data_IF_280172916456
#
_entry.id   IF_280172916456
#
_cell.length_a   1.000
_cell.length_b   1.000
_cell.length_c   1.000
_cell.angle_alpha   90.00
_cell.angle_beta   90.00
_cell.angle_gamma   90.00
#
_symmetry.space_group_name_H-M   'P 1'
#
loop_
_entity.id
_entity.type
_entity.pdbx_description
1 polymer ?
#
# COMPACT_ATOMS: atom_id res chain seq x y z
N UNK A 1 17.00 -12.87 -7.90
CA UNK A 1 17.18 -11.55 -7.29
C UNK A 1 17.85 -12.29 -5.86
N UNK A 2 19.00 -11.66 -5.01
CA UNK A 2 19.70 -11.79 -4.40
C UNK A 2 19.06 -11.08 -3.12
N UNK A 3 19.47 -11.58 -1.79
CA UNK A 3 18.22 -10.85 -0.52
C UNK A 3 18.47 -9.17 -0.22
N UNK A 4 19.72 -8.96 -0.73
CA UNK A 4 19.51 -7.15 -0.68
C UNK A 4 18.59 -6.73 -1.98
N UNK A 5 18.52 -7.00 -2.78
CA UNK A 5 17.73 -6.70 -3.68
C UNK A 5 16.12 -7.54 -3.33
N UNK A 6 16.07 -8.02 -2.98
CA UNK A 6 14.88 -8.03 -2.08
C UNK A 6 13.98 -7.35 -1.27
N UNK A 7 15.37 -7.10 -0.12
CA UNK A 7 15.16 -6.06 0.55
C UNK A 7 14.99 -4.59 0.14
N UNK A 8 15.09 -4.21 -1.09
CA UNK A 8 15.51 -3.18 -1.61
C UNK A 8 14.36 -2.95 -2.39
N UNK A 9 13.82 -4.13 -2.81
CA UNK A 9 12.20 -3.75 -3.63
C UNK A 9 11.40 -3.83 -2.28
N UNK A 10 11.26 -4.50 -1.50
CA UNK A 10 10.25 -4.26 0.19
C UNK A 10 10.33 -2.41 -0.17
N UNK A 11 11.19 -2.25 0.33
CA UNK A 11 11.12 -0.84 0.77
C UNK A 11 10.66 0.23 -0.15
N UNK A 12 11.15 -0.21 -1.48
CA UNK A 12 10.62 0.76 -2.59
C UNK A 12 9.25 0.21 -3.08
N UNK A 13 8.51 -0.87 -2.98
CA UNK A 13 7.03 -1.09 -1.83
C UNK A 13 6.13 -0.15 -1.25
N UNK A 14 6.68 0.06 -0.14
CA UNK A 14 6.66 0.72 0.87
C UNK A 14 6.52 2.16 0.76
N UNK A 15 7.42 2.97 0.04
CA UNK A 15 8.07 4.71 -0.64
C UNK A 15 6.44 4.43 -1.66
N UNK A 16 6.35 3.33 -2.56
CA UNK A 16 5.49 3.76 -3.55
C UNK A 16 3.95 3.75 -3.26
N UNK A 17 3.61 3.17 -1.61
CA UNK A 17 2.37 3.08 -1.05
C UNK A 17 2.37 4.98 -0.18
N UNK A 18 3.88 5.60 0.24
CA UNK A 18 3.84 6.82 0.61
C UNK A 18 3.75 7.81 -0.35
N UNK A 19 4.43 7.15 -1.08
CA UNK A 19 3.67 8.60 -2.29
C UNK A 19 2.49 8.48 -3.02
N UNK A 20 2.02 7.12 -3.09
CA UNK A 20 0.22 7.32 -3.19
C UNK A 20 -0.48 7.99 -2.59
N UNK A 21 0.17 8.00 -0.87
CA UNK A 21 -0.86 9.32 -0.21
C UNK A 21 -0.75 10.27 -0.21
N UNK A 22 0.62 10.62 -0.57
CA UNK A 22 0.86 12.35 -0.95
C UNK A 22 0.58 12.47 -2.11
N UNK A 23 0.30 11.79 -3.06
CA UNK A 23 -0.68 12.11 -4.47
C UNK A 23 -2.27 12.66 -4.08
N UNK A 24 -2.68 11.53 -3.17
CA UNK A 24 -4.07 11.97 -2.40
C UNK A 24 -4.33 13.12 -1.54
N UNK A 25 -3.03 13.90 -1.01
CA UNK A 25 -3.35 14.72 -0.28
C UNK A 25 -2.71 15.98 -0.78
N UNK A 26 -1.85 16.26 -2.08
CA UNK A 26 -1.60 16.73 -2.81
C UNK A 26 -2.29 16.97 -4.08
N UNK A 27 -3.31 16.28 -4.98
CA UNK A 27 -3.65 16.64 -6.16
C UNK A 27 -5.21 16.43 -5.81
N UNK A 28 -5.66 17.18 -6.11
CA UNK A 28 -7.48 17.52 -5.24
C UNK A 28 -8.46 16.58 -6.57
N UNK A 29 -8.43 15.84 -7.48
CA UNK A 29 -8.77 15.58 -8.37
C UNK A 29 -8.73 13.98 -7.54
N UNK A 30 -7.68 13.25 -7.60
CA UNK A 30 -7.50 12.14 -6.65
C UNK A 30 -8.22 11.74 -5.49
N UNK A 31 -8.12 13.34 -4.86
CA UNK A 31 -8.22 13.60 -3.04
C UNK A 31 -9.91 12.50 -3.52
N UNK A 32 -10.38 13.16 -4.14
CA UNK A 32 -12.02 13.31 -4.50
C UNK A 32 -12.34 11.92 -5.01
N UNK A 33 -11.83 11.21 -4.93
CA UNK A 33 -11.80 9.21 -5.32
C UNK A 33 -11.84 9.22 -4.31
N UNK A 34 -11.37 9.31 -3.05
CA UNK A 34 -11.49 8.97 -1.50
C UNK A 34 -12.90 9.91 -0.30
N UNK A 35 -12.54 10.88 -1.09
CA UNK A 35 -13.22 11.82 -0.61
C UNK A 35 -13.56 13.20 -1.09
N UNK A 36 -15.37 13.13 -1.31
CA UNK A 36 -15.78 14.10 -2.14
C UNK A 36 -17.17 14.97 -0.74
N UNK A 37 -16.76 15.94 -1.18
CA UNK A 37 -17.49 16.87 -0.40
C UNK A 37 -18.66 17.21 -0.80
N UNK A 38 -18.73 17.33 -2.16
CA UNK A 38 -19.66 17.69 -2.78
C UNK A 38 -21.21 16.63 -2.87
N UNK A 39 -20.76 15.32 -2.95
CA UNK A 39 -21.60 14.23 -2.82
C UNK A 39 -22.00 13.62 -0.87
N UNK A 40 -20.48 14.09 -0.37
CA UNK A 40 -20.98 13.78 0.82
C UNK A 40 -20.09 12.09 1.12
N UNK A 41 -19.63 11.40 0.06
CA UNK A 41 -18.64 10.45 -0.45
C UNK A 41 -17.26 10.37 0.49
N UNK A 42 -17.28 9.48 1.77
CA UNK A 42 -15.73 9.39 2.28
C UNK A 42 -15.33 7.58 2.17
N UNK A 43 -14.45 7.71 2.15
CA UNK A 43 -13.27 6.13 1.70
C UNK A 43 -13.08 5.76 2.55
N UNK A 44 -13.15 4.96 3.63
CA UNK A 44 -12.73 4.62 4.69
C UNK A 44 -12.70 2.79 5.20
N UNK A 45 -11.36 2.81 5.13
CA UNK A 45 -11.07 1.27 5.04
C UNK A 45 -9.80 0.98 5.51
N UNK A 46 -9.21 -0.28 5.77
CA UNK A 46 -7.91 -1.13 6.68
C UNK A 46 -7.73 -1.98 6.21
N UNK A 47 -6.52 -1.70 5.34
CA UNK A 47 -5.45 -3.29 4.28
C UNK A 47 -4.41 -3.13 5.43
N UNK A 48 -3.89 -4.55 5.38
CA UNK A 48 -3.05 -5.16 6.22
C UNK A 48 -2.27 -6.05 4.74
N UNK A 49 -1.18 -5.80 4.61
CA UNK A 49 -0.29 -6.58 3.90
C UNK A 49 0.92 -7.50 4.29
N UNK A 50 0.62 -8.87 4.07
CA UNK A 50 1.85 -9.66 5.01
C UNK A 50 2.37 -10.97 3.85
N UNK A 51 3.48 -10.84 4.58
CA UNK A 51 4.23 -12.57 4.04
C UNK A 51 3.69 -13.32 4.82
N UNK A 52 3.73 -14.77 4.26
CA UNK A 52 3.25 -15.89 4.99
C UNK A 52 3.70 -16.27 6.35
N UNK A 53 5.42 -16.24 6.11
CA UNK A 53 6.17 -16.46 6.60
C UNK A 53 6.33 -15.19 7.84
N UNK A 54 5.71 -14.14 8.02
CA UNK A 54 5.67 -12.35 8.68
C UNK A 54 7.13 -12.04 8.30
N UNK A 55 7.73 -12.43 7.16
CA UNK A 55 8.46 -11.13 6.95
C UNK A 55 8.57 -9.87 6.85
N UNK A 56 7.27 -9.98 6.12
CA UNK A 56 6.57 -8.48 5.83
C UNK A 56 5.30 -8.16 6.47
N UNK A 57 5.49 -6.88 7.17
CA UNK A 57 4.16 -6.83 7.88
C UNK A 57 3.81 -5.22 7.18
N UNK A 58 2.93 -4.83 6.64
CA UNK A 58 2.76 -3.74 6.34
C UNK A 58 0.83 -3.28 5.99
N UNK A 59 0.76 -2.00 6.54
CA UNK A 59 -0.49 -2.11 7.04
C UNK A 59 -0.91 -0.32 6.29
N UNK A 60 -2.08 -0.16 5.94
CA UNK A 60 -2.45 1.25 5.29
C UNK A 60 -4.37 1.09 5.90
N UNK A 61 -3.96 2.71 6.11
CA UNK A 61 -5.69 3.22 6.56
C UNK A 61 -5.92 4.84 5.69
N UNK A 62 -7.42 4.13 5.13
CA UNK A 62 -7.78 5.38 4.28
C UNK A 62 -8.60 5.58 5.88
N UNK A 63 -8.59 7.10 6.31
CA UNK A 63 -9.64 7.45 7.12
C UNK A 63 -9.68 8.83 6.35
N UNK A 64 -11.19 9.65 6.18
CA UNK A 64 -11.26 10.88 6.27
C UNK A 64 -10.65 11.77 5.06
N UNK A 65 -10.46 10.58 4.12
CA UNK A 65 -9.82 11.11 3.02
C UNK A 65 -8.55 11.59 3.02
N UNK A 66 -7.37 10.77 3.68
CA UNK A 66 -6.32 10.60 3.88
C UNK A 66 -5.78 8.80 3.61
N UNK A 67 -4.53 8.72 3.21
CA UNK A 67 -3.96 7.87 3.48
C UNK A 67 -2.38 7.45 4.23
N UNK A 68 -2.45 6.71 5.04
CA UNK A 68 -1.17 6.27 5.74
C UNK A 68 -0.86 5.39 5.51
N UNK A 69 0.50 4.91 5.76
CA UNK A 69 1.20 3.77 5.78
C UNK A 69 2.29 3.66 6.90
N UNK A 70 2.15 2.24 7.55
CA UNK A 70 2.93 1.78 9.06
C UNK A 70 2.94 0.67 8.90
N UNK A 71 4.41 0.07 9.71
CA UNK A 71 4.82 -1.20 9.67
C UNK A 71 3.99 -1.82 11.04
N UNK A 72 3.88 -3.01 10.43
CA UNK A 72 3.11 -4.08 11.66
C UNK A 72 2.26 -5.01 11.17
N UNK A 73 1.36 -4.98 12.13
CA UNK A 73 0.07 -5.44 12.03
C UNK A 73 -1.21 -4.32 12.77
N UNK A 74 -2.49 -5.03 11.78
CA UNK A 74 -3.53 -3.78 12.22
C UNK A 74 -4.63 -4.51 13.26
N UNK A 75 -5.22 -4.36 13.81
CA UNK A 75 -6.41 -5.10 14.38
C UNK A 75 -7.81 -4.82 13.38
N UNK A 76 -8.62 -5.35 13.00
CA UNK A 76 -9.82 -5.61 12.16
C UNK A 76 -9.46 -5.17 10.83
N UNK A 77 -9.00 -5.53 10.06
CA UNK A 77 -8.18 -4.67 8.53
C UNK A 77 -9.96 -5.25 7.86
N UNK A 78 -9.72 -4.68 7.36
CA UNK A 78 -11.67 -5.06 6.34
C UNK A 78 -10.66 -5.90 5.02
N UNK A 79 -9.15 -5.83 4.46
CA UNK A 79 -8.85 -6.89 3.85
C UNK A 79 -7.46 -6.90 4.19
N UNK A 80 -7.43 -8.78 4.08
CA UNK A 80 -5.85 -8.75 3.95
C UNK A 80 -5.15 -9.47 2.84
N UNK A 81 -4.10 -8.90 2.41
CA UNK A 81 -3.42 -9.61 1.36
C UNK A 81 -2.32 -10.23 1.71
N UNK A 82 -2.58 -11.53 1.25
CA UNK A 82 -1.17 -12.52 1.49
C UNK A 82 -0.43 -12.77 0.12
N UNK A 83 0.95 -12.35 0.76
CA UNK A 83 2.08 -13.14 -0.38
C UNK A 83 2.99 -14.20 0.25
N UNK A 84 2.89 -15.19 -0.69
CA UNK A 84 3.79 -16.07 -0.04
C UNK A 84 4.96 -16.39 0.37
N UNK A 85 5.56 -14.95 -0.08
CA UNK A 85 7.26 -15.03 0.58
C UNK A 85 7.48 -13.27 0.32
N UNK A 86 8.73 -12.51 0.57
CA UNK A 86 8.99 -11.51 0.30
C UNK A 86 9.60 -11.64 -1.10
N UNK A 87 9.96 -12.64 -1.54
CA UNK A 87 10.29 -12.54 -3.30
C UNK A 87 10.14 -12.43 -4.46
N UNK A 88 8.27 -13.43 -3.64
CA UNK A 88 6.96 -13.11 -4.43
C UNK A 88 6.33 -11.71 -4.49
N UNK A 89 6.73 -11.08 -3.57
CA UNK A 89 6.15 -9.65 -3.11
C UNK A 89 6.71 -8.41 -4.36
N UNK A 90 8.41 -9.09 -4.05
CA UNK A 90 9.28 -7.99 -4.65
C UNK A 90 9.10 -8.26 -6.38
N UNK A 91 9.04 -9.69 -6.69
CA UNK A 91 8.62 -9.51 -8.16
C UNK A 91 7.36 -9.05 -8.55
N UNK A 92 6.44 -8.85 -8.00
CA UNK A 92 4.86 -8.57 -8.28
C UNK A 92 4.95 -6.89 -8.26
N UNK A 93 5.89 -6.30 -7.50
CA UNK A 93 5.97 -5.03 -7.77
C UNK A 93 7.24 -4.92 -8.94
N UNK A 94 7.83 -5.39 -9.22
CA UNK A 94 8.79 -5.23 -10.36
C UNK A 94 8.24 -5.53 -11.68
N UNK A 95 7.47 -6.76 -11.69
CA UNK A 95 6.40 -6.36 -13.23
C UNK A 95 5.50 -6.00 -12.82
N UNK A 96 4.59 -5.15 -12.26
CA UNK A 96 3.99 -4.07 -12.10
C UNK A 96 4.19 -2.61 -12.71
N UNK A 97 5.73 -2.33 -12.36
CA UNK A 97 6.41 -1.03 -12.62
C UNK A 97 6.71 -1.48 -14.25
N UNK A 98 7.21 -2.65 -14.58
CA UNK A 98 7.62 -2.72 -16.63
C UNK A 98 6.33 -2.99 -16.87
N UNK A 99 5.30 -3.51 -16.82
CA UNK A 99 3.91 -3.47 -17.55
C UNK A 99 2.91 -2.04 -17.90
N UNK A 100 3.82 -1.45 -17.01
CA UNK A 100 2.76 0.32 -16.64
C UNK A 100 3.56 1.52 -17.50
N UNK A 101 4.80 1.14 -17.97
CA UNK A 101 5.54 1.70 -18.80
C UNK A 101 5.21 1.35 -20.64
#
# INVERSE_FOLDING_TARGET
MNEAEIDEKIENFKESLNLLGMVFDTRRKMRREIKNDKTGFVFNAKYQFKTRDGAVKVYLIFEDGKMTVHEGEIDDPNVTIYYKDKATLANLYDKSAEESL
#
